data_IF_556178480120
#
_entry.id   IF_556178480120
#
_cell.length_a   1.000
_cell.length_b   1.000
_cell.length_c   1.000
_cell.angle_alpha   90.00
_cell.angle_beta   90.00
_cell.angle_gamma   90.00
#
_symmetry.space_group_name_H-M   'P 1'
#
loop_
_entity.id
_entity.type
_entity.pdbx_description
1 polymer ?
#
# COMPACT_ATOMS: atom_id res chain seq x y z
N UNK A 1 -2.44 17.19 -8.30
CA UNK A 1 -2.77 15.55 -8.43
C UNK A 1 -1.88 15.29 -7.91
N UNK A 2 -2.02 14.09 -7.20
CA UNK A 2 -0.64 13.08 -6.54
C UNK A 2 -0.07 12.92 -7.76
N UNK A 3 0.99 12.89 -8.12
CA UNK A 3 1.65 11.76 -9.16
C UNK A 3 1.79 10.85 -8.40
N UNK A 4 1.16 9.64 -9.10
CA UNK A 4 1.37 8.44 -8.28
C UNK A 4 1.47 7.45 -9.30
N UNK A 5 2.81 6.52 -9.67
CA UNK A 5 2.93 5.79 -10.71
C UNK A 5 3.22 4.20 -9.92
N UNK A 6 2.72 3.42 -10.93
CA UNK A 6 3.05 1.86 -10.68
C UNK A 6 4.30 1.76 -11.18
N UNK A 7 5.09 1.02 -10.27
CA UNK A 7 6.78 0.54 -10.62
C UNK A 7 6.42 -1.35 -10.21
N UNK A 8 7.56 -1.73 -11.14
CA UNK A 8 7.47 -2.82 -11.11
C UNK A 8 8.78 -3.83 -9.90
N UNK A 9 8.88 -4.29 -9.67
CA UNK A 9 9.29 -4.87 -8.57
C UNK A 9 11.01 -4.37 -9.52
N UNK A 10 11.15 -4.74 -10.12
CA UNK A 10 12.63 -5.15 -10.59
C UNK A 10 13.89 -3.47 -11.26
N UNK A 11 12.18 -2.13 -10.70
CA UNK A 11 12.76 -0.90 -10.92
C UNK A 11 12.59 0.29 -9.49
N UNK A 12 12.51 -0.87 -8.64
CA UNK A 12 12.16 -0.27 -7.16
C UNK A 12 13.83 0.37 -6.82
N UNK A 13 14.00 1.49 -6.29
CA UNK A 13 15.14 1.88 -6.11
C UNK A 13 15.26 1.63 -4.22
N UNK A 14 15.55 0.31 -4.27
CA UNK A 14 15.78 0.60 -2.78
C UNK A 14 16.14 1.29 -1.79
N UNK A 15 16.89 2.07 -2.06
CA UNK A 15 17.73 2.96 -0.99
C UNK A 15 16.12 4.36 -0.88
N UNK A 16 16.09 4.57 -2.46
CA UNK A 16 14.77 5.72 -2.14
C UNK A 16 13.43 4.97 -1.07
N UNK A 17 13.74 3.56 -1.66
CA UNK A 17 12.20 2.82 -0.14
C UNK A 17 12.34 2.84 0.73
N UNK A 18 13.79 2.67 1.09
CA UNK A 18 13.98 2.61 2.70
C UNK A 18 14.33 3.71 3.23
N UNK A 19 14.30 5.04 2.89
CA UNK A 19 14.33 6.16 3.05
C UNK A 19 13.19 6.56 3.11
N UNK A 20 12.22 6.22 2.29
CA UNK A 20 10.66 6.78 2.56
C UNK A 20 10.12 6.13 3.80
N UNK A 21 10.22 4.69 4.15
CA UNK A 21 9.99 3.99 5.15
C UNK A 21 10.77 4.37 6.73
N UNK A 22 12.18 4.90 6.80
CA UNK A 22 12.77 5.36 7.79
C UNK A 22 12.05 6.54 8.05
N UNK A 23 11.77 7.27 6.99
CA UNK A 23 11.43 8.70 7.28
C UNK A 23 9.76 8.96 7.88
N UNK A 24 8.95 7.85 7.29
CA UNK A 24 7.64 7.90 7.38
C UNK A 24 7.20 7.97 8.49
N UNK A 25 5.98 8.43 9.10
CA UNK A 25 5.06 8.61 10.32
C UNK A 25 5.27 7.37 10.94
N UNK A 26 4.47 6.47 9.66
CA UNK A 26 4.37 5.60 10.17
C UNK A 26 5.20 4.54 9.38
N UNK A 27 6.39 4.64 9.64
CA UNK A 27 7.51 3.81 9.54
C UNK A 27 7.50 2.54 10.61
N UNK A 28 7.72 1.19 10.22
CA UNK A 28 7.76 0.47 10.46
C UNK A 28 8.93 -1.03 10.28
N UNK A 29 8.74 -1.68 10.60
CA UNK A 29 10.53 -3.38 10.43
C UNK A 29 9.38 -3.71 9.00
N UNK A 30 7.82 -3.99 9.05
CA UNK A 30 7.32 -4.57 7.94
C UNK A 30 7.38 -4.11 6.56
N UNK A 31 7.66 -2.86 6.59
CA UNK A 31 7.88 -1.54 5.26
C UNK A 31 9.14 -1.75 4.82
N UNK A 32 10.10 -2.32 5.79
CA UNK A 32 11.64 -2.17 4.95
C UNK A 32 11.50 -3.60 3.52
N UNK A 33 12.65 -3.02 2.59
CA UNK A 33 12.48 -3.88 1.51
C UNK A 33 13.54 -5.23 1.79
N UNK A 34 14.19 -4.94 2.72
CA UNK A 34 14.62 -6.63 3.24
C UNK A 34 13.76 -7.55 3.91
N UNK A 35 12.85 -7.02 4.60
CA UNK A 35 12.09 -7.65 5.34
C UNK A 35 10.65 -7.91 4.69
N UNK A 36 10.28 -7.07 3.33
CA UNK A 36 9.12 -7.47 2.09
C UNK A 36 9.99 -8.77 1.65
N UNK A 37 10.69 -8.50 1.36
CA UNK A 37 12.11 -9.57 0.46
C UNK A 37 11.56 -10.64 1.12
N UNK A 38 11.80 -11.23 2.66
CA UNK A 38 11.63 -12.11 3.27
C UNK A 38 10.45 -12.86 3.78
N UNK A 39 9.60 -11.81 3.72
CA UNK A 39 8.12 -12.44 4.05
C UNK A 39 7.54 -12.39 2.60
N UNK A 40 7.24 -11.77 1.55
CA UNK A 40 6.48 -11.63 0.90
C UNK A 40 7.52 -11.61 -0.53
N UNK A 41 8.52 -12.46 -0.78
CA UNK A 41 9.76 -12.00 -1.90
C UNK A 41 9.21 -11.25 -2.80
N UNK A 42 8.60 -10.93 -3.54
CA UNK A 42 7.94 -10.40 -5.12
C UNK A 42 6.69 -9.52 -4.92
N UNK A 43 7.17 -7.51 -4.77
CA UNK A 43 6.07 -6.79 -4.93
C UNK A 43 6.62 -5.76 -5.68
N UNK A 44 5.14 -5.35 -6.79
CA UNK A 44 5.19 -4.16 -7.58
C UNK A 44 4.85 -3.11 -6.49
N UNK A 45 4.82 -1.90 -6.95
CA UNK A 45 4.78 -0.24 -6.24
C UNK A 45 3.99 0.35 -7.17
N UNK A 46 3.40 1.12 -6.03
CA UNK A 46 3.13 2.50 -6.33
C UNK A 46 4.01 3.45 -5.35
N UNK A 47 4.52 4.19 -5.77
CA UNK A 47 5.14 5.03 -5.69
C UNK A 47 4.69 7.34 -6.04
N UNK A 48 4.64 7.61 -4.75
CA UNK A 48 4.52 9.13 -4.82
C UNK A 48 5.60 9.72 -5.55
N UNK A 49 5.79 10.63 -6.56
CA UNK A 49 7.13 11.51 -7.08
C UNK A 49 8.06 10.97 -7.13
N UNK A 50 8.90 11.53 -6.90
CA UNK A 50 10.22 10.82 -6.05
C UNK A 50 10.43 10.04 -4.67
N UNK A 51 9.90 9.08 -4.37
CA UNK A 51 9.39 8.52 -3.76
C UNK A 51 9.12 8.81 -1.84
N UNK A 52 8.38 9.96 -2.25
CA UNK A 52 7.77 10.54 -1.10
C UNK A 52 6.39 9.91 -0.59
N UNK A 53 6.29 8.80 -1.46
CA UNK A 53 5.07 7.48 -0.82
C UNK A 53 5.69 6.21 -1.26
N UNK A 54 4.94 5.43 -0.63
CA UNK A 54 5.72 3.74 -1.07
C UNK A 54 4.25 3.28 -0.76
N UNK A 55 4.14 2.26 -1.92
CA UNK A 55 2.93 1.12 -1.07
C UNK A 55 3.34 -0.26 -2.01
N UNK A 56 3.58 -0.87 -1.23
CA UNK A 56 3.76 -2.74 -1.62
C UNK A 56 2.84 -3.24 -2.27
N UNK A 57 2.61 -3.88 -3.41
CA UNK A 57 1.64 -4.51 -3.70
C UNK A 57 2.29 -6.08 -4.41
N UNK A 58 1.63 -6.98 -3.38
CA UNK A 58 2.11 -8.38 -3.55
C UNK A 58 1.95 -8.60 -5.05
N UNK A 59 2.88 -9.76 -5.86
CA UNK A 59 1.85 -10.39 -7.00
C UNK A 59 1.92 -12.01 -6.72
N UNK A 60 1.90 -12.44 -5.23
CA UNK A 60 1.68 -13.65 -4.91
C UNK A 60 0.77 -13.66 -3.77
N UNK A 61 0.17 -14.40 -3.39
CA UNK A 61 -0.60 -14.72 -2.54
C UNK A 61 0.51 -15.45 -1.51
N UNK A 62 0.35 -14.64 -0.09
CA UNK A 62 0.92 -15.12 0.93
C UNK A 62 1.27 -16.06 1.39
N UNK A 63 2.37 -16.90 1.94
CA UNK A 63 2.02 -17.74 3.26
C UNK A 63 1.28 -17.61 4.24
N UNK A 64 0.62 -18.77 4.60
CA UNK A 64 -0.35 -18.35 5.57
C UNK A 64 0.17 -18.06 7.05
N UNK A 65 2.02 -18.40 7.18
CA UNK A 65 2.89 -17.95 7.93
C UNK A 65 2.96 -16.58 8.10
N UNK A 66 2.85 -15.82 6.57
CA UNK A 66 3.23 -14.02 6.83
C UNK A 66 1.86 -13.36 7.87
N UNK A 67 0.91 -14.11 8.13
CA UNK A 67 0.23 -13.29 8.53
C UNK A 67 0.64 -13.10 9.97
N UNK A 68 1.23 -14.02 10.54
CA UNK A 68 2.22 -13.78 11.88
C UNK A 68 2.45 -12.75 11.56
N UNK A 69 3.65 -12.75 10.63
CA UNK A 69 4.69 -12.23 10.99
C UNK A 69 4.60 -10.69 10.22
N UNK A 70 3.17 -9.89 9.76
CA UNK A 70 2.60 -8.96 9.11
C UNK A 70 1.84 -8.22 9.77
N UNK A 71 1.54 -7.27 10.63
CA UNK A 71 0.42 -6.30 11.17
C UNK A 71 -0.22 -5.76 10.13
N UNK A 72 -0.17 -6.33 8.52
CA UNK A 72 -0.67 -5.63 7.39
C UNK A 72 0.07 -5.22 6.86
N UNK A 73 0.12 -4.65 5.56
CA UNK A 73 0.95 -3.88 4.64
C UNK A 73 -0.19 -2.77 4.22
N UNK A 74 0.59 -1.86 3.91
CA UNK A 74 0.28 -0.44 3.31
C UNK A 74 0.90 0.78 3.12
N UNK A 75 0.34 1.71 3.06
CA UNK A 75 0.72 3.41 2.53
C UNK A 75 2.31 3.43 3.23
N UNK A 76 3.10 3.87 3.03
CA UNK A 76 4.17 4.49 3.98
C UNK A 76 4.12 5.88 3.21
N UNK A 77 4.62 7.07 3.73
CA UNK A 77 4.83 8.26 3.23
C UNK A 77 5.47 9.53 4.49
N UNK A 78 6.64 10.24 3.53
CA UNK A 78 6.98 11.35 4.42
C UNK A 78 5.77 12.02 4.80
N UNK A 79 4.93 12.52 4.00
CA UNK A 79 4.20 13.29 3.82
C UNK A 79 2.74 12.56 4.62
N UNK A 80 1.80 13.88 5.60
CA UNK A 80 0.45 13.49 5.98
C UNK A 80 -0.01 12.33 5.34
N UNK A 81 -0.79 11.49 5.33
CA UNK A 81 -1.20 10.84 5.55
C UNK A 81 -2.78 10.61 5.73
N UNK A 82 -3.49 12.07 4.66
CA UNK A 82 -4.52 12.39 4.20
C UNK A 82 -5.61 12.00 3.72
N UNK A 83 -6.64 11.62 3.89
CA UNK A 83 -7.83 11.02 3.54
C UNK A 83 -7.84 10.91 2.16
N UNK A 84 -7.70 11.98 1.15
CA UNK A 84 -7.23 12.01 -0.09
C UNK A 84 -6.23 11.42 -0.76
N UNK A 85 -5.12 11.36 0.24
CA UNK A 85 -3.73 10.30 -0.05
C UNK A 85 -4.17 9.01 0.00
N UNK A 86 -4.79 8.72 1.09
CA UNK A 86 -4.83 7.12 1.65
C UNK A 86 -5.57 6.81 0.15
N UNK A 87 -7.01 7.55 -0.22
CA UNK A 87 -7.78 7.10 -1.58
C UNK A 87 -7.42 6.83 -2.65
N UNK A 88 -6.13 7.92 -3.08
CA UNK A 88 -5.66 7.78 -4.46
C UNK A 88 -4.90 6.76 -4.79
N UNK A 89 -4.18 6.15 -3.22
CA UNK A 89 -3.52 5.19 -3.62
C UNK A 89 -4.34 3.67 -3.50
N UNK A 90 -5.45 3.70 -2.67
CA UNK A 90 -6.18 2.76 -2.86
C UNK A 90 -7.27 2.21 -3.99
N UNK A 91 -7.17 3.38 -4.50
CA UNK A 91 -7.97 3.60 -5.88
C UNK A 91 -7.17 3.13 -6.73
N UNK A 92 -6.08 3.20 -6.58
CA UNK A 92 -5.04 2.83 -7.69
C UNK A 92 -4.51 1.02 -7.31
N UNK A 93 -4.17 1.01 -6.10
CA UNK A 93 -4.41 -0.69 -5.84
C UNK A 93 -5.16 -0.80 -5.85
N UNK A 94 -6.51 -1.21 -6.16
CA UNK A 94 -7.50 -1.62 -6.51
C UNK A 94 -7.65 -2.07 -8.05
N UNK A 95 -7.02 -0.99 -9.15
CA UNK A 95 -7.48 -1.43 -10.00
C UNK A 95 -5.61 -2.58 -10.48
N UNK A 96 -5.01 -2.38 -10.14
CA UNK A 96 -3.59 -3.02 -10.05
C UNK A 96 -3.08 -4.21 -9.36
N UNK A 97 -4.31 -4.60 -8.31
CA UNK A 97 -3.88 -5.45 -6.88
C UNK A 97 -3.99 -7.24 -7.63
N UNK A 98 -4.19 -7.28 -8.93
CA UNK A 98 -4.40 -8.99 -9.25
C UNK A 98 -5.66 -9.95 -8.35
N UNK A 99 -6.26 -8.79 -7.28
CA UNK A 99 -7.37 -9.36 -6.80
C UNK A 99 -7.21 -9.98 -5.67
N UNK A 100 -5.55 -9.96 -5.09
CA UNK A 100 -5.14 -10.56 -4.54
C UNK A 100 -5.62 -9.33 -2.81
N UNK A 101 -6.08 -10.50 -2.17
CA UNK A 101 -6.59 -10.30 -0.69
C UNK A 101 -5.65 -10.21 0.65
N UNK A 102 -5.51 -9.10 0.80
CA UNK A 102 -4.38 -9.29 2.21
C UNK A 102 -4.98 -8.00 2.71
N UNK A 103 -4.74 -7.70 4.00
CA UNK A 103 -5.05 -6.86 4.95
C UNK A 103 -4.04 -5.50 5.17
N UNK A 104 -4.73 -4.59 5.40
CA UNK A 104 -3.85 -3.34 5.18
C UNK A 104 -3.70 -3.12 6.53
N UNK A 105 -2.69 -2.42 6.64
CA UNK A 105 -2.11 -1.69 8.12
C UNK A 105 -3.36 -0.67 8.69
N UNK A 106 -3.10 -0.43 9.87
CA UNK A 106 -3.79 -0.01 10.43
C UNK A 106 -4.09 2.08 9.82
N UNK A 107 -3.33 2.27 8.91
CA UNK A 107 -2.93 3.44 8.64
C UNK A 107 -3.76 3.59 7.09
N UNK A 108 -4.15 2.32 6.57
CA UNK A 108 -4.94 1.92 5.40
C UNK A 108 -6.27 1.84 5.72
N UNK A 109 -6.21 2.10 6.91
CA UNK A 109 -7.56 1.56 7.89
C UNK A 109 -9.53 1.83 6.97
N UNK A 110 -10.40 0.51 6.56
CA UNK A 110 -11.19 0.17 6.11
C UNK A 110 -12.51 1.41 6.39
N UNK A 111 -12.50 2.26 7.58
CA UNK A 111 -13.47 3.17 7.67
C UNK A 111 -12.86 4.63 7.19
N UNK A 112 -11.56 5.17 6.98
CA UNK A 112 -11.26 5.98 6.05
C UNK A 112 -11.08 5.64 4.75
N UNK A 113 -11.40 4.60 4.14
CA UNK A 113 -11.72 4.16 2.75
C UNK A 113 -13.15 4.06 2.63
N UNK A 114 -14.04 3.66 3.63
CA UNK A 114 -15.12 3.37 3.36
C UNK A 114 -15.88 4.58 3.61
N UNK A 115 -15.86 5.55 4.08
CA UNK A 115 -16.44 7.18 4.80
C UNK A 115 -16.39 7.96 3.13
N UNK A 116 -15.51 7.44 2.33
CA UNK A 116 -15.49 8.18 0.76
C UNK A 116 -16.21 7.56 -0.44
N UNK A 117 -16.22 6.07 0.04
CA UNK A 117 -17.17 5.12 -0.85
C UNK A 117 -18.48 5.41 -0.54
N UNK A 118 -19.10 5.57 0.34
CA UNK A 118 -20.34 5.64 0.74
C UNK A 118 -20.84 7.28 0.36
N UNK A 119 -19.89 8.34 0.01
CA UNK A 119 -20.38 9.20 -0.81
C UNK A 119 -20.08 8.84 -2.64
N UNK A 120 -20.24 8.17 -3.33
CA UNK A 120 -19.68 7.32 -4.40
C UNK A 120 -20.47 5.70 -5.03
N UNK A 121 -21.06 5.39 -3.46
CA UNK A 121 -21.93 4.17 -3.89
C UNK A 121 -23.46 4.12 -3.34
N UNK A 122 -24.10 4.40 -4.63
CA UNK A 122 -25.59 4.15 -4.38
C UNK A 122 -25.76 2.01 -4.93
N UNK A 123 -25.95 1.37 -3.30
CA UNK A 123 -25.17 -0.12 -4.27
C UNK A 123 -26.97 -0.01 -5.13
N UNK A 124 -26.96 -0.50 -6.37
CA UNK A 124 -27.69 -1.71 -7.45
C UNK A 124 -27.74 -2.77 -6.66
N UNK A 125 -28.89 -2.75 -5.66
CA UNK A 125 -29.42 -4.34 -5.18
C UNK A 125 -29.93 -5.19 -6.64
N UNK A 126 -29.19 -5.69 -6.37
CA UNK A 126 -30.40 -7.47 -7.52
C UNK A 126 -30.81 -7.87 -6.96
N UNK A 127 -31.93 -8.34 -6.93
CA UNK A 127 -32.65 -9.34 -6.29
C UNK A 127 -32.56 -10.72 -6.84
#
# INVERSE_FOLDING_TARGET
>A
MMDIRFVPFEEIDKNKWNGTVHFARNGNVCGYYWYLRSVIKEWDALIEGDYQSVMPLPRYEWPSFALDLLTGIGLYSVNPLSENRILAFYNLWEKNSHHLSFSFNEFMSPALVSKSIIHSYQPKFVL
#
